data_IF_491092526723
#
_entry.id   IF_491092526723
#
_cell.length_a   1.000
_cell.length_b   1.000
_cell.length_c   1.000
_cell.angle_alpha   90.00
_cell.angle_beta   90.00
_cell.angle_gamma   90.00
#
_symmetry.space_group_name_H-M   'P 1'
#
loop_
_entity.id
_entity.type
_entity.pdbx_description
1 polymer ?
#
# COMPACT_ATOMS: atom_id res chain seq x y z
N UNK A 1 -19.79 -15.99 -49.90
CA UNK A 1 -18.94 -16.90 -50.83
C UNK A 1 -19.44 -18.27 -50.12
N UNK A 2 -20.20 -19.25 -51.42
CA UNK A 2 -20.96 -20.63 -50.77
C UNK A 2 -19.76 -21.79 -51.27
N UNK A 3 -19.60 -22.57 -50.71
CA UNK A 3 -18.65 -23.80 -50.53
C UNK A 3 -19.43 -24.55 -52.03
N UNK A 4 -18.16 -24.91 -52.71
CA UNK A 4 -18.78 -25.83 -54.15
C UNK A 4 -18.26 -26.91 -53.59
N UNK A 5 -19.35 -27.50 -53.05
CA UNK A 5 -18.60 -28.96 -52.47
C UNK A 5 -18.52 -29.56 -53.71
N UNK A 6 -19.49 -29.45 -54.83
CA UNK A 6 -18.81 -30.64 -56.19
C UNK A 6 -17.60 -30.83 -56.63
N UNK A 7 -16.71 -29.89 -55.91
CA UNK A 7 -15.02 -29.30 -56.50
C UNK A 7 -14.38 -30.03 -55.46
N UNK A 8 -14.85 -29.83 -54.32
CA UNK A 8 -13.54 -30.15 -53.07
C UNK A 8 -13.25 -31.54 -53.10
N UNK A 9 -13.78 -32.50 -53.54
CA UNK A 9 -13.42 -33.91 -53.09
C UNK A 9 -13.20 -34.36 -51.99
N UNK A 10 -12.36 -35.88 -51.94
CA UNK A 10 -11.97 -36.26 -50.56
C UNK A 10 -11.28 -35.40 -49.21
N UNK A 11 -11.82 -35.06 -48.24
CA UNK A 11 -10.88 -34.74 -47.28
C UNK A 11 -9.43 -34.53 -46.98
N UNK A 12 -8.75 -33.50 -46.47
CA UNK A 12 -7.09 -33.68 -46.64
C UNK A 12 -7.08 -32.67 -45.01
N UNK A 13 -6.32 -34.20 -44.75
CA UNK A 13 -6.19 -33.43 -42.99
C UNK A 13 -5.30 -32.02 -42.92
N UNK A 14 -5.01 -31.49 -43.92
CA UNK A 14 -4.21 -30.11 -43.76
C UNK A 14 -5.72 -28.70 -44.36
N UNK A 15 -7.04 -29.37 -44.63
CA UNK A 15 -8.00 -28.52 -44.60
C UNK A 15 -8.83 -27.42 -43.38
N UNK A 16 -7.97 -28.39 -42.23
CA UNK A 16 -8.35 -27.62 -41.15
C UNK A 16 -7.31 -26.58 -40.84
N UNK A 17 -6.13 -25.78 -41.52
CA UNK A 17 -5.50 -25.27 -41.65
C UNK A 17 -5.61 -24.25 -42.38
N UNK A 18 -6.24 -24.01 -43.83
CA UNK A 18 -7.18 -23.17 -44.60
C UNK A 18 -6.90 -21.77 -43.83
N UNK A 19 -6.80 -20.89 -44.14
CA UNK A 19 -7.43 -19.63 -43.68
C UNK A 19 -6.50 -19.43 -42.25
N UNK A 20 -6.53 -20.72 -41.84
CA UNK A 20 -5.36 -20.25 -40.10
C UNK A 20 -3.51 -19.58 -40.39
N UNK A 21 -2.95 -20.29 -41.93
CA UNK A 21 -1.91 -19.57 -41.94
C UNK A 21 -1.75 -19.52 -43.39
N UNK A 22 -0.74 -18.91 -43.47
CA UNK A 22 -0.27 -18.38 -45.35
C UNK A 22 0.13 -19.40 -46.04
N UNK A 23 -0.87 -19.15 -47.36
CA UNK A 23 -0.89 -20.21 -48.35
C UNK A 23 0.03 -20.99 -48.19
N UNK A 24 1.42 -20.47 -48.49
CA UNK A 24 2.94 -20.03 -49.14
C UNK A 24 4.04 -20.84 -47.84
N UNK A 25 3.26 -21.27 -47.07
CA UNK A 25 3.83 -21.78 -45.45
C UNK A 25 3.01 -23.15 -45.62
N UNK A 26 2.01 -23.53 -45.69
CA UNK A 26 0.82 -24.32 -45.49
C UNK A 26 1.81 -25.52 -46.97
N UNK A 27 1.81 -24.87 -48.09
CA UNK A 27 2.49 -25.59 -48.98
C UNK A 27 3.76 -26.08 -48.72
N UNK A 28 4.46 -25.17 -48.22
CA UNK A 28 6.17 -25.91 -47.56
C UNK A 28 6.11 -26.67 -46.72
N UNK A 29 4.81 -26.86 -45.71
CA UNK A 29 4.40 -27.89 -44.69
C UNK A 29 3.91 -29.34 -45.30
N UNK A 30 3.11 -29.16 -46.39
CA UNK A 30 2.16 -30.34 -47.14
C UNK A 30 3.15 -30.92 -48.33
N UNK A 31 3.87 -30.38 -48.20
CA UNK A 31 4.95 -30.66 -49.78
C UNK A 31 4.05 -30.79 -50.96
N UNK A 32 3.44 -29.30 -51.37
CA UNK A 32 2.71 -29.06 -52.78
C UNK A 32 3.19 -27.96 -52.92
N UNK A 33 2.34 -26.91 -53.76
CA UNK A 33 2.20 -26.16 -54.47
C UNK A 33 1.37 -24.81 -54.36
N UNK A 34 1.50 -23.72 -53.81
CA UNK A 34 0.67 -22.23 -53.00
C UNK A 34 -0.24 -22.62 -53.98
N UNK A 35 -0.31 -22.85 -55.27
CA UNK A 35 -1.51 -22.83 -56.06
C UNK A 35 -2.44 -23.89 -55.74
N UNK A 36 -2.57 -24.96 -56.07
CA UNK A 36 -3.07 -25.94 -54.91
C UNK A 36 -3.79 -26.05 -53.58
N UNK A 37 -3.09 -25.02 -53.18
CA UNK A 37 -3.54 -24.40 -51.20
C UNK A 37 -4.54 -24.17 -51.88
N UNK A 38 -4.18 -22.30 -52.24
CA UNK A 38 -4.95 -21.62 -52.74
C UNK A 38 -6.44 -22.13 -53.55
N UNK A 39 -6.03 -22.86 -54.55
CA UNK A 39 -7.56 -23.24 -55.30
C UNK A 39 -8.57 -24.05 -54.10
N UNK A 40 -7.76 -24.87 -53.51
CA UNK A 40 -8.50 -25.88 -52.40
C UNK A 40 -8.82 -25.09 -51.26
N UNK A 41 -8.34 -23.53 -50.67
CA UNK A 41 -9.21 -22.70 -49.78
C UNK A 41 -10.00 -22.10 -50.59
N UNK A 42 -10.11 -21.44 -51.62
CA UNK A 42 -11.17 -20.83 -52.61
C UNK A 42 -12.12 -21.74 -53.40
N UNK A 43 -12.24 -23.11 -53.00
CA UNK A 43 -12.95 -24.06 -52.84
C UNK A 43 -14.18 -24.00 -51.59
N UNK A 44 -13.22 -23.99 -50.47
CA UNK A 44 -14.15 -23.75 -49.53
C UNK A 44 -14.76 -22.44 -49.15
N UNK A 45 -14.68 -21.55 -49.94
CA UNK A 45 -14.84 -20.39 -50.02
C UNK A 45 -14.03 -19.51 -48.98
N UNK A 46 -12.79 -20.26 -48.21
CA UNK A 46 -12.16 -19.62 -47.08
C UNK A 46 -11.46 -18.46 -47.47
N UNK A 47 -11.47 -17.24 -47.51
CA UNK A 47 -10.35 -16.32 -47.12
C UNK A 47 -8.95 -16.35 -46.77
N UNK A 48 -8.10 -15.57 -47.94
CA UNK A 48 -6.83 -15.11 -47.51
C UNK A 48 -6.28 -15.16 -45.82
N UNK A 49 -5.39 -15.80 -45.19
CA UNK A 49 -5.01 -15.69 -44.29
C UNK A 49 -4.27 -14.21 -43.91
N UNK A 50 -4.69 -13.00 -43.76
CA UNK A 50 -4.50 -11.45 -42.81
C UNK A 50 -4.44 -11.66 -41.69
N UNK A 51 -2.56 -11.34 -41.10
CA UNK A 51 -2.67 -10.75 -39.42
C UNK A 51 -4.13 -9.85 -39.10
N UNK A 52 -4.46 -9.00 -40.21
CA UNK A 52 -5.46 -8.12 -39.31
C UNK A 52 -6.86 -8.55 -39.42
N UNK A 53 -7.30 -9.96 -40.19
CA UNK A 53 -8.04 -10.28 -40.33
C UNK A 53 -8.36 -11.51 -38.91
N UNK A 54 -6.75 -11.80 -38.38
CA UNK A 54 -7.08 -12.60 -37.18
C UNK A 54 -6.98 -11.75 -35.69
N UNK A 55 -6.68 -10.49 -35.97
CA UNK A 55 -6.66 -9.56 -34.60
C UNK A 55 -8.33 -9.18 -34.27
N UNK A 56 -8.99 -9.06 -35.90
CA UNK A 56 -10.27 -8.20 -36.19
C UNK A 56 -11.41 -9.05 -35.08
N UNK A 57 -11.24 -10.13 -34.45
CA UNK A 57 -12.61 -10.77 -33.31
C UNK A 57 -11.79 -10.07 -32.30
N UNK A 58 -10.64 -9.68 -31.74
CA UNK A 58 -10.65 -8.99 -30.86
C UNK A 58 -10.45 -7.50 -30.40
N UNK A 59 -10.89 -6.99 -31.56
CA UNK A 59 -11.07 -5.63 -32.09
C UNK A 59 -11.28 -4.64 -30.40
N UNK A 60 -12.29 -5.49 -29.99
CA UNK A 60 -12.91 -4.64 -28.59
C UNK A 60 -12.21 -4.51 -27.63
N UNK A 61 -11.14 -5.10 -27.58
CA UNK A 61 -10.34 -5.34 -26.58
C UNK A 61 -9.02 -4.41 -26.32
N UNK A 62 -8.67 -4.12 -27.56
CA UNK A 62 -7.87 -3.39 -28.30
C UNK A 62 -7.92 -1.35 -27.04
N UNK A 63 -7.03 -1.59 -26.69
CA UNK A 63 -6.87 0.05 -25.70
C UNK A 63 -7.28 -0.66 -24.43
N UNK A 64 -8.18 -1.49 -24.10
CA UNK A 64 -8.76 -2.10 -22.79
C UNK A 64 -7.31 -3.19 -22.35
N UNK A 65 -7.22 -4.22 -22.84
CA UNK A 65 -6.03 -5.13 -22.80
C UNK A 65 -4.98 -4.86 -23.30
N UNK A 66 -3.76 -4.99 -23.13
CA UNK A 66 -2.20 -4.29 -23.48
C UNK A 66 -1.89 -5.67 -24.78
N UNK A 67 -1.43 -4.39 -25.73
CA UNK A 67 -1.04 -5.54 -26.84
C UNK A 67 -0.21 -6.38 -26.95
N UNK A 68 0.99 -7.12 -25.72
CA UNK A 68 1.37 -8.25 -25.66
C UNK A 68 0.07 -9.53 -25.07
N UNK A 69 -0.66 -9.00 -23.84
CA UNK A 69 -2.02 -9.99 -23.85
C UNK A 69 -2.65 -10.50 -25.15
N UNK A 70 -3.06 -9.31 -26.12
CA UNK A 70 -3.67 -9.36 -27.01
C UNK A 70 -2.81 -10.57 -28.52
N UNK A 71 -1.77 -10.05 -28.59
CA UNK A 71 -1.07 -11.13 -29.46
C UNK A 71 -0.39 -12.23 -29.06
N UNK A 72 -0.32 -12.77 -27.40
CA UNK A 72 -0.97 -14.00 -27.27
C UNK A 72 -1.94 -14.92 -27.31
N UNK A 73 -3.50 -13.89 -27.16
CA UNK A 73 -3.96 -14.68 -27.65
C UNK A 73 -4.31 -15.00 -29.13
N UNK A 74 -3.69 -14.15 -29.89
CA UNK A 74 -4.08 -14.06 -31.40
C UNK A 74 -3.11 -14.99 -31.93
N UNK A 75 -1.98 -15.43 -31.16
CA UNK A 75 -0.97 -16.02 -31.78
C UNK A 75 -0.42 -15.54 -32.78
N UNK A 76 0.04 -14.01 -32.72
CA UNK A 76 0.11 -12.84 -33.72
C UNK A 76 1.86 -12.46 -32.72
N UNK A 77 2.46 -11.41 -33.36
CA UNK A 77 4.10 -10.13 -32.57
C UNK A 77 2.82 -9.37 -32.41
N UNK A 78 3.61 -9.36 -31.37
CA UNK A 78 3.17 -7.86 -30.97
C UNK A 78 2.96 -6.51 -31.53
N UNK A 79 3.99 -6.20 -32.58
CA UNK A 79 3.97 -5.28 -33.56
C UNK A 79 2.75 -5.53 -34.46
N UNK A 80 2.27 -6.57 -34.98
CA UNK A 80 1.29 -6.23 -35.63
C UNK A 80 -0.13 -6.33 -35.00
N UNK A 81 -0.13 -6.40 -33.81
CA UNK A 81 -1.29 -5.99 -32.76
C UNK A 81 -0.73 -4.01 -32.81
N UNK A 82 0.05 -4.11 -32.53
CA UNK A 82 0.48 -2.20 -32.07
C UNK A 82 -0.33 -1.59 -33.80
N UNK A 83 0.41 -2.48 -35.07
CA UNK A 83 0.21 -1.37 -35.92
C UNK A 83 -0.99 -1.94 -35.89
N UNK A 84 -2.16 -2.97 -35.82
CA UNK A 84 -3.43 -2.59 -36.22
C UNK A 84 -4.01 -2.03 -35.28
N UNK A 85 -3.77 -1.65 -34.10
CA UNK A 85 -4.27 -1.16 -33.19
C UNK A 85 -4.53 0.40 -33.69
N UNK A 86 -2.75 0.94 -34.06
CA UNK A 86 -2.78 1.99 -34.72
C UNK A 86 -3.64 3.02 -36.33
N UNK A 87 -3.50 1.91 -36.99
CA UNK A 87 -4.20 1.45 -38.09
C UNK A 87 -5.96 1.71 -37.59
N UNK A 88 -6.57 1.32 -37.11
CA UNK A 88 -7.60 1.56 -36.45
C UNK A 88 -8.28 2.78 -35.79
N UNK A 89 -6.73 3.97 -35.20
CA UNK A 89 -6.64 5.01 -34.58
C UNK A 89 -7.42 4.62 -33.27
N UNK A 90 -7.39 3.75 -32.66
CA UNK A 90 -7.36 3.34 -31.26
C UNK A 90 -6.01 3.62 -30.13
N UNK A 91 -6.07 4.01 -29.02
CA UNK A 91 -4.72 4.80 -28.51
C UNK A 91 -5.06 3.54 -27.37
N UNK A 92 -3.20 3.51 -26.96
CA UNK A 92 -2.78 2.32 -26.02
C UNK A 92 -3.52 2.27 -24.74
N UNK A 93 -3.58 1.39 -24.20
CA UNK A 93 -4.17 1.25 -22.92
C UNK A 93 -3.42 2.47 -21.84
N UNK A 94 -4.02 3.10 -21.40
CA UNK A 94 -3.60 4.13 -20.57
C UNK A 94 -2.90 3.20 -19.40
N UNK A 95 -1.50 3.85 -19.12
CA UNK A 95 -0.86 2.85 -18.16
C UNK A 95 -0.77 4.10 -16.66
N UNK A 96 -1.15 3.94 -15.57
CA UNK A 96 -0.74 4.45 -14.79
C UNK A 96 0.43 4.99 -14.75
N UNK A 97 0.39 6.42 -14.01
CA UNK A 97 1.54 6.91 -13.84
C UNK A 97 2.54 6.62 -13.34
N UNK A 98 3.83 6.00 -13.12
CA UNK A 98 4.17 5.53 -11.64
C UNK A 98 4.48 6.47 -10.58
N UNK A 99 4.07 6.08 -9.54
CA UNK A 99 3.99 7.16 -8.44
C UNK A 99 5.21 8.09 -8.01
N UNK A 100 5.50 9.29 -8.53
CA UNK A 100 6.55 9.71 -8.93
C UNK A 100 7.35 10.22 -7.29
N UNK A 101 6.12 9.81 -6.18
CA UNK A 101 6.98 10.50 -4.61
C UNK A 101 7.72 9.24 -4.06
N UNK A 102 8.82 8.99 -3.93
CA UNK A 102 9.48 8.02 -3.50
C UNK A 102 10.57 8.82 -2.96
N UNK A 103 10.76 8.35 -1.62
CA UNK A 103 11.68 9.28 -0.84
C UNK A 103 12.62 8.48 -1.00
N UNK A 104 14.54 9.19 -0.97
CA UNK A 104 15.46 8.21 -1.42
C UNK A 104 15.87 7.80 0.01
N UNK A 105 16.77 6.49 -0.90
CA UNK A 105 16.87 5.24 0.34
C UNK A 105 17.80 5.51 1.76
N UNK A 106 18.62 7.01 1.28
CA UNK A 106 19.59 7.13 2.30
C UNK A 106 19.13 8.53 2.93
N UNK A 107 17.61 8.90 2.88
CA UNK A 107 16.90 9.87 3.54
C UNK A 107 16.49 9.50 5.09
N UNK A 108 16.73 10.34 6.20
CA UNK A 108 16.22 10.18 7.43
C UNK A 108 15.18 9.98 7.81
N UNK A 109 14.04 10.78 7.23
CA UNK A 109 12.41 10.33 7.55
C UNK A 109 11.65 8.99 7.08
N UNK A 110 12.74 8.19 5.42
CA UNK A 110 12.08 7.29 5.13
C UNK A 110 11.87 6.00 5.95
N UNK A 111 12.32 5.61 7.55
CA UNK A 111 11.78 4.44 7.98
C UNK A 111 10.33 5.06 8.54
N UNK A 112 10.66 6.16 9.24
CA UNK A 112 8.76 7.19 9.34
C UNK A 112 8.14 7.50 8.45
N UNK A 113 8.22 6.76 6.94
CA UNK A 113 6.84 7.53 5.82
C UNK A 113 5.40 7.14 6.48
N UNK A 114 5.51 6.14 7.48
CA UNK A 114 3.69 5.78 7.55
C UNK A 114 3.66 6.32 8.81
N UNK A 115 4.68 7.56 9.44
CA UNK A 115 4.20 8.78 10.11
C UNK A 115 3.42 9.76 9.74
N UNK A 116 3.73 9.91 8.47
CA UNK A 116 3.56 11.34 7.82
C UNK A 116 1.77 11.60 7.94
N UNK A 117 1.66 12.31 8.71
CA UNK A 117 -0.12 12.82 8.53
C UNK A 117 -1.08 12.35 9.26
N UNK A 118 -0.39 11.57 10.06
CA UNK A 118 -0.41 11.07 11.26
C UNK A 118 -0.04 11.71 12.92
N UNK A 119 0.85 11.39 12.68
CA UNK A 119 1.97 12.69 13.75
C UNK A 119 2.20 13.34 13.57
N UNK A 120 2.34 14.64 14.27
CA UNK A 120 2.81 16.16 14.47
C UNK A 120 3.96 16.09 13.34
N UNK A 121 4.87 17.12 12.55
CA UNK A 121 6.19 17.23 12.27
C UNK A 121 6.63 16.88 12.77
N UNK A 122 7.15 17.65 14.31
CA UNK A 122 7.98 17.92 15.31
C UNK A 122 8.36 16.47 15.74
N UNK A 123 7.53 15.56 16.18
CA UNK A 123 7.92 14.25 16.66
C UNK A 123 8.78 13.31 15.50
N UNK A 124 8.20 13.12 14.29
CA UNK A 124 8.49 12.86 12.81
C UNK A 124 9.92 13.34 13.10
N UNK A 125 10.29 14.97 12.92
CA UNK A 125 11.87 15.42 13.20
C UNK A 125 12.34 14.65 13.98
N UNK A 126 11.94 15.02 15.44
CA UNK A 126 12.88 14.51 16.72
C UNK A 126 13.36 12.98 16.48
N UNK A 127 12.07 12.49 16.13
CA UNK A 127 12.70 10.49 15.80
C UNK A 127 13.81 10.23 14.08
N UNK A 128 13.40 10.61 13.79
CA UNK A 128 14.39 11.25 12.10
C UNK A 128 15.46 12.04 12.50
N UNK A 129 15.93 12.76 13.10
CA UNK A 129 16.83 13.54 13.51
C UNK A 129 17.20 14.37 12.24
N UNK A 130 15.46 14.73 11.73
CA UNK A 130 16.01 15.96 10.49
C UNK A 130 15.25 16.76 11.14
N UNK A 131 15.31 18.03 9.95
CA UNK A 131 14.59 19.18 10.53
C UNK A 131 13.17 19.06 10.18
N UNK A 132 12.11 20.33 10.81
CA UNK A 132 10.78 20.01 10.94
C UNK A 132 10.47 20.37 9.43
N UNK A 133 11.45 21.56 8.94
CA UNK A 133 10.91 21.97 7.57
C UNK A 133 11.11 21.14 6.43
N UNK A 134 11.97 20.12 6.45
CA UNK A 134 12.10 18.88 5.90
C UNK A 134 10.56 18.09 5.54
N UNK A 135 10.83 17.97 6.76
CA UNK A 135 9.26 16.32 7.29
C UNK A 135 8.02 17.15 6.79
N UNK A 136 7.97 18.55 6.80
CA UNK A 136 6.76 19.54 6.63
C UNK A 136 6.79 19.34 4.43
N UNK A 137 8.07 19.92 4.32
CA UNK A 137 7.99 19.46 3.10
C UNK A 137 7.80 18.04 2.35
N UNK A 138 7.96 17.02 2.55
CA UNK A 138 7.59 16.12 2.06
C UNK A 138 6.39 15.47 2.75
N UNK A 139 5.75 15.70 3.96
CA UNK A 139 4.35 15.49 4.22
C UNK A 139 3.30 16.33 3.38
N UNK A 140 3.81 17.54 2.74
CA UNK A 140 3.07 18.09 1.38
C UNK A 140 3.44 17.57 0.24
N UNK A 141 4.89 17.32 -0.19
CA UNK A 141 4.87 16.69 -1.66
C UNK A 141 3.58 15.39 -1.68
N UNK A 142 4.01 14.34 -0.69
CA UNK A 142 2.85 13.14 -0.47
C UNK A 142 1.29 13.65 -0.16
N UNK A 143 1.48 14.53 -0.27
CA UNK A 143 -0.37 15.20 -0.02
C UNK A 143 -1.14 14.86 1.27
N UNK A 144 0.11 15.05 2.13
CA UNK A 144 -0.80 14.85 3.39
C UNK A 144 -1.05 16.26 3.98
N UNK A 145 -2.26 16.45 4.90
CA UNK A 145 -2.48 17.87 5.50
C UNK A 145 -1.81 17.08 6.93
N UNK A 146 -1.75 18.27 8.17
CA UNK A 146 -1.45 18.20 9.16
C UNK A 146 -1.96 17.34 9.91
N UNK A 147 -1.19 16.92 10.49
CA UNK A 147 -1.83 15.83 11.74
C UNK A 147 -3.07 16.46 12.91
N UNK A 148 -3.81 15.91 13.39
CA UNK A 148 -4.42 16.30 14.84
C UNK A 148 -2.94 16.59 15.23
N UNK A 149 -3.56 17.70 16.78
CA UNK A 149 -2.39 17.75 17.75
C UNK A 149 -2.96 16.69 18.89
N UNK A 150 -1.98 15.62 19.04
CA UNK A 150 -1.54 14.71 19.85
C UNK A 150 -2.70 14.88 21.36
N UNK A 151 -3.36 14.36 22.14
CA UNK A 151 -4.23 15.08 23.51
C UNK A 151 -2.11 14.96 24.80
N UNK A 152 -2.15 16.02 25.16
CA UNK A 152 -1.64 16.55 25.83
C UNK A 152 -1.10 15.71 27.18
N UNK A 153 0.14 15.32 27.41
CA UNK A 153 0.35 14.70 28.54
C UNK A 153 0.03 15.62 29.70
N UNK A 154 -1.10 15.11 31.04
CA UNK A 154 -1.39 16.07 31.83
C UNK A 154 -0.14 16.24 32.63
N UNK A 155 0.30 17.57 32.74
CA UNK A 155 1.33 18.35 33.14
C UNK A 155 0.76 18.50 34.69
N UNK A 156 1.41 17.58 35.71
CA UNK A 156 0.97 17.86 36.65
C UNK A 156 1.37 19.00 37.43
N UNK A 157 -0.02 19.85 38.07
CA UNK A 157 0.00 21.51 38.67
C UNK A 157 1.27 21.58 39.43
N UNK A 158 2.22 22.15 39.26
CA UNK A 158 3.30 22.14 40.67
C UNK A 158 2.47 22.16 41.81
N UNK A 159 2.73 21.35 42.79
CA UNK A 159 1.85 21.67 44.14
C UNK A 159 3.41 22.33 45.24
N UNK A 160 3.14 23.72 45.35
CA UNK A 160 3.84 24.06 46.85
C UNK A 160 3.80 23.09 47.65
N UNK A 161 5.04 22.94 48.01
CA UNK A 161 5.25 22.32 49.22
C UNK A 161 4.56 22.89 50.90
N UNK A 162 3.83 22.82 52.06
CA UNK A 162 3.88 23.64 52.77
C UNK A 162 4.83 22.97 54.26
N UNK A 163 5.42 24.21 54.53
CA UNK A 163 5.79 23.72 55.85
C UNK A 163 5.22 24.41 57.24
N UNK A 164 4.40 23.51 57.86
CA UNK A 164 3.57 23.13 58.90
C UNK A 164 3.68 21.52 59.91
N UNK A 165 2.43 21.64 61.02
CA UNK A 165 2.60 20.06 61.12
C UNK A 165 2.52 19.26 60.64
N UNK A 166 1.68 19.42 59.46
CA UNK A 166 0.99 18.63 58.13
C UNK A 166 2.15 18.03 57.20
N UNK A 167 2.21 16.93 56.54
CA UNK A 167 3.48 16.65 55.60
C UNK A 167 3.68 17.86 54.36
N UNK A 168 4.83 18.27 54.42
CA UNK A 168 5.64 19.17 53.45
C UNK A 168 6.21 19.16 52.77
N UNK A 169 5.67 17.41 51.62
CA UNK A 169 5.73 17.04 50.46
C UNK A 169 4.87 16.89 49.50
N UNK A 170 3.75 18.06 49.29
CA UNK A 170 2.88 17.99 48.51
C UNK A 170 3.04 17.78 47.15
N UNK A 171 4.17 18.31 46.82
CA UNK A 171 4.30 18.19 45.30
C UNK A 171 4.43 16.75 45.01
N UNK A 172 4.79 16.08 45.90
CA UNK A 172 5.41 14.32 45.70
C UNK A 172 3.88 13.85 44.87
N UNK A 173 2.48 13.82 45.02
CA UNK A 173 1.16 13.70 45.05
C UNK A 173 0.76 13.32 43.33
N UNK A 174 1.62 14.24 42.06
CA UNK A 174 1.27 14.08 41.02
C UNK A 174 2.72 13.28 40.15
N UNK A 175 3.60 13.23 41.05
CA UNK A 175 4.99 12.44 40.54
C UNK A 175 4.67 10.86 41.26
N UNK A 176 3.92 10.30 41.77
CA UNK A 176 4.36 9.23 42.60
C UNK A 176 3.11 8.72 43.60
N UNK A 177 2.51 7.49 43.39
CA UNK A 177 1.58 7.09 44.47
C UNK A 177 1.91 7.29 46.19
N UNK A 178 0.56 7.49 46.62
CA UNK A 178 0.76 7.44 48.43
C UNK A 178 2.10 6.39 49.33
N UNK A 179 1.39 5.27 48.60
CA UNK A 179 2.65 4.21 49.24
C UNK A 179 3.78 4.40 48.79
N UNK A 180 4.34 5.36 47.53
CA UNK A 180 5.80 5.48 47.71
C UNK A 180 6.35 6.60 48.18
N UNK A 181 5.32 7.35 48.23
CA UNK A 181 5.85 8.78 49.41
C UNK A 181 5.48 8.43 51.12
N UNK A 182 4.72 7.54 51.34
CA UNK A 182 4.65 6.88 52.74
C UNK A 182 6.29 6.25 52.79
N UNK A 183 6.73 5.76 52.07
CA UNK A 183 8.22 4.89 52.17
C UNK A 183 8.83 5.72 51.96
N UNK A 184 9.25 6.85 50.86
CA UNK A 184 10.29 7.65 50.84
C UNK A 184 10.56 8.49 51.95
N UNK A 185 9.04 8.71 52.75
CA UNK A 185 9.25 10.19 53.44
C UNK A 185 9.52 9.38 54.75
N UNK A 186 9.00 8.63 55.13
CA UNK A 186 8.55 7.55 56.50
C UNK A 186 7.59 7.96 57.27
N UNK A 187 6.44 8.44 56.85
CA UNK A 187 5.28 8.77 56.92
C UNK A 187 4.45 7.61 56.97
N UNK A 188 3.14 7.66 57.75
CA UNK A 188 2.33 6.65 57.61
C UNK A 188 1.41 6.68 56.72
N UNK A 189 0.88 5.90 55.76
CA UNK A 189 -0.01 5.65 54.60
C UNK A 189 -1.14 6.32 54.78
N UNK A 190 -1.96 6.03 55.76
CA UNK A 190 -3.30 6.70 56.00
C UNK A 190 -3.24 8.60 55.87
N UNK A 191 -1.92 8.65 57.01
CA UNK A 191 -1.71 10.67 56.85
C UNK A 191 -1.81 10.78 55.32
N UNK A 192 -0.89 10.44 54.66
CA UNK A 192 -0.52 10.25 53.19
C UNK A 192 -1.91 10.60 52.10
N UNK A 193 -2.71 9.94 52.64
CA UNK A 193 -4.04 9.75 52.01
C UNK A 193 -4.76 10.63 52.07
N UNK A 194 -5.01 10.68 54.01
CA UNK A 194 -5.83 11.79 54.24
C UNK A 194 -5.33 12.91 53.93
N UNK A 195 -3.86 13.76 53.58
CA UNK A 195 -3.65 14.60 53.21
C UNK A 195 -4.00 14.77 51.58
N UNK A 196 -3.26 13.68 50.95
CA UNK A 196 -4.19 13.93 49.24
C UNK A 196 -5.55 13.79 49.27
N UNK A 197 -6.53 14.14 50.15
CA UNK A 197 -7.74 13.75 50.01
C UNK A 197 -8.80 14.91 50.67
N UNK A 198 -7.56 15.75 51.48
CA UNK A 198 -7.84 16.57 51.97
C UNK A 198 -7.73 17.79 50.82
N UNK A 199 -6.73 17.72 49.93
CA UNK A 199 -6.38 18.30 48.86
C UNK A 199 -6.88 18.04 47.70
N UNK A 200 -8.09 17.24 47.83
CA UNK A 200 -8.65 17.15 46.57
C UNK A 200 -8.64 16.44 45.29
N UNK A 201 -6.88 15.83 45.61
CA UNK A 201 -6.08 15.37 44.51
C UNK A 201 -6.49 13.75 43.91
N UNK A 202 -6.59 13.55 42.55
CA UNK A 202 -7.16 12.33 42.05
C UNK A 202 -5.79 11.77 42.79
N UNK A 203 -6.21 10.58 42.68
CA UNK A 203 -4.40 9.20 43.32
C UNK A 203 -4.03 8.99 41.69
N UNK A 204 -2.28 9.03 42.42
CA UNK A 204 -1.79 8.88 41.11
C UNK A 204 -1.52 7.95 40.20
N UNK A 205 -1.97 8.14 38.60
CA UNK A 205 -2.41 7.10 37.64
C UNK A 205 -1.38 7.23 36.75
N UNK A 206 -0.40 5.44 36.91
CA UNK A 206 0.38 5.63 36.14
C UNK A 206 -0.09 5.09 34.63
N UNK A 207 -0.35 6.30 33.68
CA UNK A 207 -0.78 6.57 32.42
C UNK A 207 0.50 5.52 31.55
N UNK A 208 0.22 4.58 30.65
CA UNK A 208 1.55 4.13 29.47
C UNK A 208 1.79 5.37 28.91
N UNK A 209 3.27 5.32 28.03
CA UNK A 209 3.39 6.06 27.20
C UNK A 209 3.02 6.10 25.76
N UNK A 210 2.48 4.84 25.65
CA UNK A 210 1.96 4.23 24.52
C UNK A 210 0.24 4.93 24.01
N UNK A 211 -0.32 5.54 25.36
CA UNK A 211 -1.54 6.16 25.70
C UNK A 211 -1.67 7.32 24.68
N UNK A 212 -0.90 7.59 24.49
CA UNK A 212 -0.71 9.10 23.65
C UNK A 212 -1.10 8.86 22.60
N UNK A 213 -0.61 7.54 21.90
CA UNK A 213 -0.24 6.94 20.57
C UNK A 213 -1.36 5.73 20.34
N UNK A 214 -2.30 5.70 21.43
CA UNK A 214 -2.89 4.30 20.71
C UNK A 214 -3.74 4.35 19.53
N UNK A 215 -4.32 5.77 18.59
CA UNK A 215 -4.40 5.72 17.72
C UNK A 215 -4.01 5.17 16.19
N UNK A 216 -2.48 4.96 16.55
CA UNK A 216 -1.77 4.16 15.83
C UNK A 216 -1.63 3.07 16.02
N UNK A 217 -2.38 2.71 17.19
CA UNK A 217 -2.24 0.73 17.18
C UNK A 217 -2.99 0.23 16.26
N UNK A 218 -2.45 -0.56 15.39
CA UNK A 218 -2.82 -1.46 13.68
C UNK A 218 -2.43 -0.70 12.55
N UNK A 219 -2.10 0.28 12.61
CA UNK A 219 -1.82 1.29 11.45
C UNK A 219 -0.54 1.37 11.41
N UNK A 220 0.65 1.26 12.32
CA UNK A 220 2.23 1.53 12.54
C UNK A 220 2.74 -0.15 12.63
N UNK A 221 3.88 -0.19 12.06
CA UNK A 221 4.78 -1.21 12.80
C UNK A 221 5.45 -0.63 14.06
N UNK A 222 5.04 -2.53 15.33
CA UNK A 222 5.40 -2.06 16.35
C UNK A 222 6.81 -1.49 16.95
N UNK A 223 7.98 -1.78 15.60
CA UNK A 223 9.08 -1.30 15.91
C UNK A 223 9.09 0.57 15.80
N UNK A 224 8.48 0.58 14.57
CA UNK A 224 7.88 2.65 14.56
C UNK A 224 7.29 3.29 15.58
N UNK A 225 6.34 2.32 16.03
CA UNK A 225 5.84 3.07 17.03
C UNK A 225 6.17 3.13 18.59
N UNK A 226 7.36 2.09 18.78
CA UNK A 226 8.10 1.84 19.99
C UNK A 226 8.87 2.85 20.05
N UNK A 227 9.87 3.37 19.19
CA UNK A 227 10.43 4.49 18.98
C UNK A 227 9.89 6.06 19.31
N UNK A 228 8.76 5.72 18.73
CA UNK A 228 7.32 7.19 18.87
C UNK A 228 7.00 6.70 20.13
N UNK A 229 7.17 5.97 20.65
CA UNK A 229 6.33 6.22 22.62
C UNK A 229 7.73 6.45 23.04
N UNK A 230 9.04 5.58 22.92
CA UNK A 230 10.18 5.26 23.80
C UNK A 230 9.86 4.21 24.96
N UNK A 231 9.33 3.02 24.22
CA UNK A 231 9.20 1.49 24.79
C UNK A 231 9.63 1.03 23.95
N UNK A 232 10.07 -0.37 24.52
CA UNK A 232 10.19 -1.64 24.09
C UNK A 232 8.89 -1.85 22.93
N UNK A 233 9.42 -2.90 21.69
CA UNK A 233 8.83 -3.26 20.36
C UNK A 233 8.02 -4.38 21.50
N UNK A 234 8.30 -5.36 22.06
CA UNK A 234 7.60 -6.34 22.88
C UNK A 234 6.36 -5.83 23.10
N UNK A 235 7.09 -4.71 24.23
CA UNK A 235 5.43 -3.92 25.41
C UNK A 235 4.50 -3.35 24.17
N UNK A 236 4.73 -3.03 23.10
CA UNK A 236 3.32 -2.51 22.16
C UNK A 236 2.57 -4.03 21.55
N UNK A 237 3.14 -4.90 21.12
CA UNK A 237 2.97 -6.14 20.89
C UNK A 237 2.12 -6.47 21.89
N UNK A 238 2.41 -6.64 23.62
CA UNK A 238 1.79 -6.80 24.44
C UNK A 238 0.14 -6.16 25.12
N UNK A 239 0.25 -4.57 24.39
CA UNK A 239 -0.23 -3.84 24.82
C UNK A 239 -1.45 -4.23 23.07
N UNK A 240 -1.13 -4.24 22.22
CA UNK A 240 -1.93 -4.74 20.98
C UNK A 240 -3.04 -6.08 21.32
N UNK A 241 -1.99 -6.97 21.66
CA UNK A 241 -2.59 -8.47 22.40
C UNK A 241 -3.83 -7.73 23.51
N UNK A 242 -3.17 -7.03 24.08
CA UNK A 242 -4.41 -6.82 25.48
C UNK A 242 -5.79 -6.30 24.73
N UNK A 243 -5.24 -5.44 23.65
CA UNK A 243 -6.82 -4.90 23.37
C UNK A 243 -7.67 -5.18 22.05
N UNK A 244 -7.24 -6.30 21.49
CA UNK A 244 -7.36 -6.98 20.48
C UNK A 244 -6.95 -6.60 19.20
N UNK A 245 -6.66 -6.28 19.09
CA UNK A 245 -5.69 -5.52 17.81
C UNK A 245 -4.87 -7.03 17.49
N UNK A 246 -5.49 -7.77 16.36
CA UNK A 246 -4.43 -9.13 15.68
C UNK A 246 -3.29 -8.32 15.25
N UNK A 247 -2.23 -9.06 14.88
CA UNK A 247 -0.62 -8.86 14.51
C UNK A 247 -0.67 -9.00 13.22
#
# INVERSE_FOLDING_TARGET
>A
MTADWKNIGLPKWYDCKLGRMKDRTLARLVGTTQHRIRQRRLMFGIAAYTVDRVIEPFRDLLGVESDPAIAARCGVSVSSVTTYRESQGIPPRPRPTPRKQRIPANHPVRPYKALLGLVTDQDIAKLSGATVATVKALREAFGFGPAAPLPESPNPVPLPNYQGPWLGFESLFGTMSSAKISRAVGVPFLVVEQRREFLGIKPYQRVSRVARYEHLLGMVSNNVLAKLAGVAPSRIADIRKSKGHNC
#
